data_IF_373816314112
#
_entry.id   IF_373816314112
#
_cell.length_a   1.000
_cell.length_b   1.000
_cell.length_c   1.000
_cell.angle_alpha   90.00
_cell.angle_beta   90.00
_cell.angle_gamma   90.00
#
_symmetry.space_group_name_H-M   'P 1'
#
loop_
_entity.id
_entity.type
_entity.pdbx_description
1 polymer ?
#
# COMPACT_ATOMS: atom_id res chain seq x y z
N UNK A 1 -89.11 -65.49 71.99
CA UNK A 1 -88.62 -64.88 70.53
C UNK A 1 -88.00 -64.28 70.68
N UNK A 2 -86.42 -65.06 70.99
CA UNK A 2 -85.39 -64.34 71.39
C UNK A 2 -84.26 -64.97 70.23
N UNK A 3 -84.65 -65.66 69.70
CA UNK A 3 -83.47 -65.68 68.76
C UNK A 3 -83.52 -65.47 67.35
N UNK A 4 -84.16 -65.10 66.39
CA UNK A 4 -84.28 -64.10 64.92
C UNK A 4 -83.57 -63.12 64.98
N UNK A 5 -83.12 -62.26 66.30
CA UNK A 5 -81.86 -60.96 65.96
C UNK A 5 -80.66 -61.43 65.95
N UNK A 6 -80.28 -62.19 66.02
CA UNK A 6 -78.37 -62.77 66.13
C UNK A 6 -78.12 -63.09 64.48
N UNK A 7 -79.13 -64.16 64.14
CA UNK A 7 -78.54 -64.56 62.74
C UNK A 7 -79.10 -63.09 62.04
N UNK A 8 -79.72 -61.85 61.51
CA UNK A 8 -79.62 -60.51 60.94
C UNK A 8 -78.39 -59.89 61.09
N UNK A 9 -77.90 -60.18 62.36
CA UNK A 9 -76.50 -58.99 62.34
C UNK A 9 -75.02 -59.95 62.03
N UNK A 10 -75.53 -60.87 61.71
CA UNK A 10 -73.84 -62.20 61.14
C UNK A 10 -74.04 -61.48 59.94
N UNK A 11 -75.37 -61.56 59.37
CA UNK A 11 -75.46 -61.58 58.24
C UNK A 11 -75.08 -60.20 57.10
N UNK A 12 -75.63 -59.56 58.07
CA UNK A 12 -75.06 -57.99 57.55
C UNK A 12 -73.78 -57.70 58.08
N UNK A 13 -72.71 -58.12 58.94
CA UNK A 13 -71.65 -58.24 59.15
C UNK A 13 -70.47 -59.18 57.78
N UNK A 14 -71.28 -60.09 57.62
CA UNK A 14 -70.73 -60.80 56.25
C UNK A 14 -70.94 -60.12 55.12
N UNK A 15 -72.07 -59.39 54.67
CA UNK A 15 -72.56 -58.79 53.34
C UNK A 15 -71.25 -57.58 53.57
N UNK A 16 -70.91 -56.83 54.95
CA UNK A 16 -69.91 -55.91 54.32
C UNK A 16 -68.35 -56.63 54.13
N UNK A 17 -68.24 -57.42 54.52
CA UNK A 17 -67.10 -58.36 54.53
C UNK A 17 -66.79 -58.72 53.01
N UNK A 18 -67.69 -59.62 52.26
CA UNK A 18 -67.93 -59.86 51.28
C UNK A 18 -67.99 -58.35 50.06
N UNK A 19 -68.53 -57.55 50.22
CA UNK A 19 -68.30 -56.33 49.87
C UNK A 19 -67.06 -55.59 49.89
N UNK A 20 -66.54 -55.37 50.64
CA UNK A 20 -65.42 -54.95 51.24
C UNK A 20 -63.91 -55.92 50.46
N UNK A 21 -63.98 -56.88 50.56
CA UNK A 21 -63.14 -57.81 49.73
C UNK A 21 -63.23 -58.26 48.26
N UNK A 22 -64.61 -57.95 47.68
CA UNK A 22 -64.85 -57.89 46.15
C UNK A 22 -64.17 -56.43 45.91
N UNK A 23 -64.65 -55.41 46.54
CA UNK A 23 -64.16 -53.94 46.32
C UNK A 23 -62.16 -53.67 46.10
N UNK A 24 -61.95 -54.66 47.50
CA UNK A 24 -59.85 -54.45 46.81
C UNK A 24 -60.05 -55.72 45.94
N UNK A 25 -60.19 -56.60 45.07
CA UNK A 25 -59.65 -57.44 44.34
C UNK A 25 -60.04 -56.54 42.88
N UNK A 26 -61.66 -55.49 43.41
CA UNK A 26 -61.49 -55.14 42.08
C UNK A 26 -60.51 -54.03 41.58
N UNK A 27 -59.97 -52.80 42.82
CA UNK A 27 -59.26 -52.16 42.71
C UNK A 27 -58.01 -52.68 42.24
N UNK A 28 -57.75 -54.15 42.84
CA UNK A 28 -56.27 -54.68 42.49
C UNK A 28 -55.90 -54.85 41.16
N UNK A 29 -56.94 -55.50 40.49
CA UNK A 29 -57.46 -56.36 39.04
C UNK A 29 -57.09 -54.59 38.13
N UNK A 30 -57.42 -53.55 38.51
CA UNK A 30 -57.26 -52.69 37.92
C UNK A 30 -55.81 -52.01 37.86
N UNK A 31 -55.44 -51.86 39.18
CA UNK A 31 -53.90 -51.92 39.37
C UNK A 31 -53.20 -51.87 38.48
N UNK A 32 -53.34 -53.91 38.36
CA UNK A 32 -52.98 -54.66 37.90
C UNK A 32 -52.64 -54.25 35.80
N UNK A 33 -53.93 -54.03 35.94
CA UNK A 33 -53.82 -53.48 34.55
C UNK A 33 -53.32 -52.00 33.79
N UNK A 34 -53.70 -51.00 34.73
CA UNK A 34 -53.44 -49.69 34.79
C UNK A 34 -51.92 -49.52 34.70
N UNK A 35 -51.07 -50.08 35.58
CA UNK A 35 -49.95 -49.85 35.98
C UNK A 35 -48.47 -50.26 34.44
N UNK A 36 -48.94 -51.20 34.42
CA UNK A 36 -48.20 -51.86 32.58
C UNK A 36 -48.64 -50.69 31.46
N UNK A 37 -49.52 -50.39 31.43
CA UNK A 37 -50.43 -49.88 30.22
C UNK A 37 -49.57 -48.36 30.97
N UNK A 38 -49.58 -47.72 31.77
CA UNK A 38 -49.15 -46.35 32.23
C UNK A 38 -47.62 -46.17 31.97
N UNK A 39 -47.14 -47.15 32.68
CA UNK A 39 -45.53 -47.55 32.77
C UNK A 39 -45.08 -48.11 31.24
N UNK A 40 -45.86 -48.40 30.29
CA UNK A 40 -45.52 -48.42 28.96
C UNK A 40 -45.61 -47.08 28.21
N UNK A 41 -46.78 -46.71 27.93
CA UNK A 41 -46.60 -45.22 27.52
C UNK A 41 -45.82 -43.98 27.78
N UNK A 42 -45.64 -44.18 29.01
CA UNK A 42 -44.51 -43.22 29.98
C UNK A 42 -43.11 -43.93 29.17
N UNK A 43 -42.78 -45.22 29.29
CA UNK A 43 -41.18 -45.40 29.15
C UNK A 43 -41.47 -45.30 27.17
N UNK A 44 -42.23 -45.74 26.28
CA UNK A 44 -42.67 -45.16 24.66
C UNK A 44 -41.93 -43.27 24.50
N UNK A 45 -42.89 -42.59 25.38
CA UNK A 45 -42.88 -41.18 25.16
C UNK A 45 -40.99 -40.82 25.83
N UNK A 46 -41.08 -40.83 27.19
CA UNK A 46 -39.40 -40.78 28.01
C UNK A 46 -38.55 -41.04 26.68
N UNK A 47 -38.37 -42.30 26.44
CA UNK A 47 -37.30 -42.61 25.48
C UNK A 47 -36.82 -41.60 23.99
N UNK A 48 -38.09 -41.21 23.59
CA UNK A 48 -37.88 -40.09 22.03
C UNK A 48 -37.91 -39.13 22.43
N UNK A 49 -38.59 -38.63 23.84
CA UNK A 49 -38.10 -37.30 24.12
C UNK A 49 -36.17 -37.17 24.60
N UNK A 50 -35.68 -38.24 25.47
CA UNK A 50 -34.06 -38.15 25.47
C UNK A 50 -33.76 -38.45 23.96
N UNK A 51 -33.87 -39.27 22.62
CA UNK A 51 -33.12 -39.07 21.93
C UNK A 51 -33.29 -38.02 20.69
N UNK A 52 -34.03 -36.92 20.92
CA UNK A 52 -34.05 -35.85 20.75
C UNK A 52 -33.66 -34.87 20.91
N UNK A 53 -33.71 -34.46 22.45
CA UNK A 53 -32.72 -33.67 23.56
C UNK A 53 -31.41 -34.01 23.41
N UNK A 54 -31.06 -35.41 22.84
CA UNK A 54 -29.61 -35.91 23.03
C UNK A 54 -29.05 -34.95 21.45
N UNK A 55 -29.80 -35.04 20.28
CA UNK A 55 -29.96 -34.77 18.83
C UNK A 55 -29.53 -33.28 19.20
N UNK A 56 -30.46 -32.72 19.85
CA UNK A 56 -30.11 -31.25 20.22
C UNK A 56 -28.88 -30.64 20.43
N UNK A 57 -28.47 -31.17 21.81
CA UNK A 57 -27.11 -31.28 22.27
C UNK A 57 -25.80 -31.51 21.34
N UNK A 58 -25.78 -32.75 20.20
CA UNK A 58 -25.00 -33.03 19.29
C UNK A 58 -25.24 -31.57 18.37
N UNK A 59 -26.23 -31.09 18.10
CA UNK A 59 -26.36 -29.92 16.70
C UNK A 59 -25.71 -28.98 17.98
N UNK A 60 -26.02 -28.65 19.06
CA UNK A 60 -25.50 -27.33 19.69
C UNK A 60 -23.63 -27.58 19.78
N UNK A 61 -23.51 -28.33 19.37
CA UNK A 61 -21.99 -29.09 19.86
C UNK A 61 -21.56 -28.76 18.66
N UNK A 62 -22.16 -28.47 17.63
CA UNK A 62 -21.93 -28.32 16.11
C UNK A 62 -21.81 -29.59 15.02
N UNK A 63 -22.71 -30.57 15.20
CA UNK A 63 -22.33 -31.84 14.74
C UNK A 63 -24.04 -32.20 13.97
N UNK A 64 -23.97 -31.54 12.65
CA UNK A 64 -25.21 -31.61 11.80
C UNK A 64 -25.45 -32.98 11.23
N UNK A 65 -24.22 -33.82 11.02
CA UNK A 65 -24.65 -34.90 11.02
C UNK A 65 -25.70 -36.56 11.61
N UNK A 66 -26.65 -35.44 12.75
CA UNK A 66 -27.23 -36.42 13.07
C UNK A 66 -29.00 -36.91 12.72
N UNK A 67 -28.91 -38.13 12.74
CA UNK A 67 -30.44 -38.79 12.17
C UNK A 67 -31.20 -38.23 13.51
N UNK A 68 -32.13 -37.45 12.77
CA UNK A 68 -33.86 -37.37 14.07
C UNK A 68 -34.18 -38.35 14.02
N UNK A 69 -34.52 -39.14 14.98
CA UNK A 69 -36.00 -40.74 15.54
C UNK A 69 -36.88 -39.55 15.38
N UNK A 70 -38.04 -39.94 14.77
CA UNK A 70 -39.68 -40.03 14.55
C UNK A 70 -40.32 -39.30 13.50
N UNK A 71 -39.27 -38.37 12.76
CA UNK A 71 -39.47 -37.31 11.46
C UNK A 71 -40.83 -37.98 10.73
N UNK A 72 -41.12 -38.94 10.62
CA UNK A 72 -42.11 -40.10 10.07
C UNK A 72 -43.70 -39.93 10.75
N UNK A 73 -43.93 -39.14 12.15
CA UNK A 73 -44.77 -39.69 12.81
C UNK A 73 -45.53 -39.03 12.92
N UNK A 74 -46.93 -39.05 12.72
CA UNK A 74 -48.04 -38.25 12.44
C UNK A 74 -48.24 -37.30 13.67
N UNK A 75 -48.13 -37.27 14.79
CA UNK A 75 -48.13 -37.09 16.35
C UNK A 75 -47.45 -35.49 16.85
N UNK A 76 -48.04 -35.25 17.73
CA UNK A 76 -47.18 -34.31 18.74
C UNK A 76 -45.49 -34.03 18.52
N UNK A 77 -44.51 -35.88 18.45
CA UNK A 77 -44.01 -35.94 18.64
C UNK A 77 -42.94 -36.08 17.69
N UNK A 78 -43.78 -36.44 16.31
CA UNK A 78 -43.24 -36.27 14.75
C UNK A 78 -42.74 -34.49 14.27
N UNK A 79 -44.23 -33.85 14.76
CA UNK A 79 -44.17 -32.09 14.94
C UNK A 79 -42.83 -31.78 15.26
N UNK A 80 -42.65 -32.12 16.81
CA UNK A 80 -41.39 -31.39 17.63
C UNK A 80 -40.13 -31.99 16.57
N UNK A 81 -39.97 -33.26 15.96
CA UNK A 81 -38.95 -33.94 15.23
C UNK A 81 -38.62 -33.31 13.75
N UNK A 82 -39.73 -32.65 13.46
CA UNK A 82 -39.42 -32.25 12.03
C UNK A 82 -39.21 -30.52 12.45
N UNK A 83 -39.44 -30.08 13.11
CA UNK A 83 -38.58 -28.72 13.66
C UNK A 83 -37.59 -28.68 13.92
N UNK A 84 -37.66 -29.54 14.55
CA UNK A 84 -35.73 -29.76 15.31
C UNK A 84 -34.83 -30.25 13.85
N UNK A 85 -35.51 -30.62 12.64
CA UNK A 85 -34.89 -30.73 11.27
C UNK A 85 -34.66 -29.75 10.79
N UNK A 86 -35.50 -28.71 10.70
CA UNK A 86 -35.90 -27.67 10.30
C UNK A 86 -34.27 -26.86 11.06
N UNK A 87 -34.24 -26.62 12.51
CA UNK A 87 -33.46 -26.23 12.87
C UNK A 87 -31.79 -26.38 12.72
N UNK A 88 -31.94 -28.04 12.31
CA UNK A 88 -30.50 -28.74 11.93
C UNK A 88 -30.06 -28.06 10.54
N UNK A 89 -31.17 -28.13 9.50
CA UNK A 89 -30.77 -27.60 8.55
C UNK A 89 -30.43 -26.01 8.01
N UNK A 90 -31.25 -24.82 9.28
CA UNK A 90 -30.47 -23.71 9.23
C UNK A 90 -29.31 -23.57 10.16
N UNK A 91 -28.92 -24.08 10.95
CA UNK A 91 -27.93 -24.30 11.87
C UNK A 91 -27.05 -24.38 11.37
N UNK A 92 -26.89 -25.59 10.07
CA UNK A 92 -25.83 -25.87 9.29
C UNK A 92 -25.81 -24.88 8.10
N UNK A 93 -26.29 -24.43 7.73
CA UNK A 93 -26.26 -23.10 6.54
C UNK A 93 -25.74 -22.28 6.87
N UNK A 94 -25.99 -21.50 8.04
CA UNK A 94 -25.36 -20.69 9.18
C UNK A 94 -24.16 -20.95 9.81
N UNK A 95 -23.52 -21.99 9.34
CA UNK A 95 -22.33 -22.13 10.10
C UNK A 95 -21.22 -22.26 8.87
N UNK A 96 -22.37 -22.89 7.57
CA UNK A 96 -21.45 -22.68 6.58
C UNK A 96 -20.81 -21.39 5.90
N UNK A 97 -22.13 -20.90 6.36
CA UNK A 97 -22.16 -19.28 5.47
C UNK A 97 -21.11 -18.22 6.40
N UNK A 98 -20.55 -19.14 7.47
CA UNK A 98 -20.05 -17.79 8.99
C UNK A 98 -18.64 -18.58 8.43
N UNK A 99 -18.33 -19.25 7.87
CA UNK A 99 -17.12 -20.39 7.63
C UNK A 99 -16.36 -19.85 6.14
N UNK A 100 -17.68 -19.58 5.29
CA UNK A 100 -16.94 -18.92 4.09
C UNK A 100 -16.76 -17.13 4.14
N UNK A 101 -17.78 -16.53 4.97
CA UNK A 101 -17.37 -15.43 5.45
C UNK A 101 -16.10 -15.12 5.76
N UNK A 102 -15.84 -16.00 7.33
CA UNK A 102 -14.52 -15.54 7.81
C UNK A 102 -13.46 -15.83 6.61
N UNK A 103 -13.40 -16.76 5.81
CA UNK A 103 -12.23 -17.28 4.81
C UNK A 103 -11.98 -16.12 3.75
N UNK A 104 -13.15 -15.81 2.83
CA UNK A 104 -13.23 -14.51 2.65
C UNK A 104 -12.83 -13.26 3.22
N UNK A 105 -12.72 -13.30 4.65
CA UNK A 105 -12.58 -11.59 5.15
C UNK A 105 -10.94 -11.97 5.14
N UNK A 106 -10.47 -13.98 5.86
CA UNK A 106 -8.85 -13.56 5.53
C UNK A 106 -8.24 -13.60 4.38
N UNK A 107 -8.90 -13.80 2.59
CA UNK A 107 -8.35 -13.89 1.80
C UNK A 107 -8.51 -11.97 1.42
N UNK A 108 -9.47 -11.31 1.64
CA UNK A 108 -9.94 -9.92 1.58
C UNK A 108 -8.51 -8.96 2.34
N UNK A 109 -8.17 -9.36 3.45
CA UNK A 109 -7.15 -8.69 4.69
C UNK A 109 -5.26 -9.34 3.79
N UNK A 110 -5.25 -10.25 3.43
CA UNK A 110 -4.06 -10.80 2.40
C UNK A 110 -4.39 -10.09 1.22
N UNK A 111 -4.65 -9.87 0.34
CA UNK A 111 -5.02 -9.38 -0.82
C UNK A 111 -4.47 -7.82 -0.69
N UNK A 112 -5.12 -7.21 0.21
CA UNK A 112 -5.01 -5.55 0.89
C UNK A 112 -3.58 -5.31 1.60
N UNK A 113 -3.32 -6.37 2.16
CA UNK A 113 -1.54 -6.33 2.66
C UNK A 113 -0.95 -6.63 1.08
N UNK A 114 -1.21 -7.39 0.38
CA UNK A 114 0.18 -7.66 -0.55
C UNK A 114 -0.32 -6.40 -1.71
N UNK A 115 -1.37 -5.53 -1.85
CA UNK A 115 -1.38 -4.26 -2.43
C UNK A 115 -0.88 -3.06 -2.16
N UNK A 116 -0.53 -3.25 -0.50
CA UNK A 116 -0.32 -2.28 0.05
C UNK A 116 1.27 -2.82 -0.17
N UNK A 117 1.77 -3.56 0.60
CA UNK A 117 3.02 -4.23 0.10
C UNK A 117 3.87 -3.64 -1.43
N UNK A 118 3.01 -3.99 -2.48
CA UNK A 118 3.06 -3.70 -3.99
C UNK A 118 3.21 -2.43 -3.96
N UNK A 119 2.26 -1.23 -3.59
CA UNK A 119 2.25 0.09 -3.53
C UNK A 119 3.58 0.54 -2.77
N UNK A 120 3.57 -0.02 -1.74
CA UNK A 120 5.32 0.90 -0.84
C UNK A 120 6.41 0.57 -1.73
N UNK A 121 6.57 -0.53 -2.20
CA UNK A 121 7.26 -0.82 -2.93
C UNK A 121 7.82 0.10 -4.13
N UNK A 122 6.70 0.33 -5.09
CA UNK A 122 6.76 1.06 -6.39
C UNK A 122 6.91 2.70 -5.70
N UNK A 123 6.16 2.82 -4.87
CA UNK A 123 6.26 4.26 -4.38
C UNK A 123 8.13 4.41 -4.06
N UNK A 124 8.25 2.96 -3.07
CA UNK A 124 9.89 3.67 -2.75
C UNK A 124 10.74 3.48 -3.49
N UNK A 125 10.74 2.74 -4.63
CA UNK A 125 11.48 3.23 -6.12
C UNK A 125 11.34 4.36 -6.77
N UNK A 126 10.46 4.67 -6.78
CA UNK A 126 10.08 6.43 -7.43
C UNK A 126 10.90 7.28 -6.38
N UNK A 127 10.34 7.48 -5.20
CA UNK A 127 11.44 7.89 -4.13
C UNK A 127 12.83 8.02 -4.07
N UNK A 128 13.05 6.89 -4.07
CA UNK A 128 14.74 6.53 -4.56
C UNK A 128 14.84 7.37 -5.98
N UNK A 129 14.52 6.53 -6.98
CA UNK A 129 14.62 7.93 -8.33
C UNK A 129 14.68 9.05 -8.36
N UNK A 130 13.78 9.54 -7.61
CA UNK A 130 13.63 11.40 -8.05
C UNK A 130 14.93 12.07 -7.08
N UNK A 131 15.26 11.22 -6.06
CA UNK A 131 16.00 11.64 -4.99
C UNK A 131 17.62 11.97 -5.39
N UNK A 132 18.00 10.60 -6.17
CA UNK A 132 19.01 10.27 -7.24
C UNK A 132 18.83 11.65 -8.10
N UNK A 133 18.01 11.51 -8.76
CA UNK A 133 17.98 12.79 -10.11
C UNK A 133 18.16 14.26 -9.45
N UNK A 134 17.59 14.35 -8.23
CA UNK A 134 17.47 16.00 -7.73
C UNK A 134 18.92 16.06 -7.04
N UNK A 135 19.73 14.84 -6.76
CA UNK A 135 21.16 15.37 -6.19
C UNK A 135 22.06 15.27 -7.40
N UNK A 136 21.95 14.73 -8.90
CA UNK A 136 22.34 14.83 -9.97
C UNK A 136 22.13 16.32 -10.53
N UNK A 137 21.13 17.10 -10.76
CA UNK A 137 20.53 17.89 -10.61
C UNK A 137 21.51 19.17 -9.87
N UNK A 138 21.31 18.70 -8.84
CA UNK A 138 21.96 20.12 -7.93
C UNK A 138 23.74 19.90 -7.85
N UNK A 139 24.45 18.67 -8.25
CA UNK A 139 25.49 18.70 -8.65
C UNK A 139 25.67 19.88 -10.20
N UNK A 140 25.04 19.30 -11.16
CA UNK A 140 25.35 19.76 -12.59
C UNK A 140 24.92 21.42 -12.29
N UNK A 141 24.04 22.40 -11.68
CA UNK A 141 23.85 23.41 -10.78
C UNK A 141 25.25 23.78 -10.08
N UNK A 142 25.60 23.73 -9.17
CA UNK A 142 27.06 23.63 -8.59
C UNK A 142 28.24 23.65 -9.99
N UNK A 143 28.02 22.55 -10.76
CA UNK A 143 29.38 22.74 -11.46
C UNK A 143 28.93 24.11 -12.95
N UNK A 144 27.84 24.34 -13.10
CA UNK A 144 27.27 25.27 -13.65
C UNK A 144 27.58 26.70 -13.44
N UNK A 145 27.12 26.70 -11.88
CA UNK A 145 27.62 28.02 -11.06
C UNK A 145 29.64 28.31 -11.35
N UNK A 146 29.97 27.29 -10.81
CA UNK A 146 31.83 27.79 -10.95
C UNK A 146 32.12 27.66 -12.36
N UNK A 147 31.31 27.09 -13.78
CA UNK A 147 31.47 27.63 -14.76
C UNK A 147 31.35 28.76 -15.28
N UNK A 148 30.42 29.59 -15.01
CA UNK A 148 29.92 30.77 -15.20
C UNK A 148 30.78 31.67 -14.47
N UNK A 149 31.08 31.70 -13.35
CA UNK A 149 32.29 32.21 -12.62
C UNK A 149 33.44 32.70 -13.06
N UNK A 150 34.08 31.14 -13.44
CA UNK A 150 35.16 31.06 -14.47
C UNK A 150 35.09 32.06 -15.31
N UNK A 151 33.54 31.66 -16.20
CA UNK A 151 34.40 32.42 -17.65
C UNK A 151 33.75 33.82 -17.16
N UNK A 152 33.39 34.18 -16.39
CA UNK A 152 33.46 35.82 -15.82
C UNK A 152 34.67 36.46 -15.60
N UNK A 153 35.13 35.51 -15.13
CA UNK A 153 36.48 35.76 -14.48
C UNK A 153 37.94 36.20 -15.71
N UNK A 154 37.52 34.92 -16.42
CA UNK A 154 38.44 35.03 -17.66
C UNK A 154 37.84 36.19 -19.05
N UNK A 155 36.56 36.72 -19.07
CA UNK A 155 36.13 37.68 -19.71
C UNK A 155 36.50 38.73 -19.26
N UNK A 156 36.57 39.09 -18.27
CA UNK A 156 37.12 40.14 -17.45
C UNK A 156 38.51 40.39 -17.66
N UNK A 157 39.44 39.41 -17.47
CA UNK A 157 41.02 39.17 -18.30
C UNK A 157 40.87 39.43 -19.30
N UNK A 158 40.23 39.09 -20.87
CA UNK A 158 40.30 39.45 -22.05
C UNK A 158 39.91 40.77 -22.11
N UNK A 159 39.10 41.36 -21.85
CA UNK A 159 39.17 43.17 -21.82
C UNK A 159 40.02 43.44 -21.10
N UNK A 160 41.02 43.21 -20.00
CA UNK A 160 42.43 44.17 -19.95
C UNK A 160 43.42 43.59 -20.54
N UNK A 161 43.49 42.59 -21.36
CA UNK A 161 44.56 42.46 -22.00
C UNK A 161 43.89 43.03 -23.67
N UNK A 162 42.77 42.86 -24.00
CA UNK A 162 42.41 43.90 -24.98
C UNK A 162 42.47 45.40 -25.38
N UNK A 163 42.30 46.01 -23.91
CA UNK A 163 42.71 47.83 -23.69
C UNK A 163 44.20 47.57 -23.72
N UNK A 164 44.90 46.41 -23.00
CA UNK A 164 46.73 46.84 -23.23
C UNK A 164 46.68 46.66 -24.67
N UNK A 165 46.19 45.43 -25.58
CA UNK A 165 46.56 45.93 -27.14
C UNK A 165 46.07 46.97 -27.75
N UNK A 166 45.10 47.23 -27.47
CA UNK A 166 44.95 48.47 -27.99
C UNK A 166 45.82 49.76 -27.92
N UNK A 167 46.21 49.48 -26.66
CA UNK A 167 47.12 51.21 -26.48
C UNK A 167 48.52 50.84 -26.73
N UNK A 168 48.91 49.35 -27.22
CA UNK A 168 50.10 49.33 -27.81
C UNK A 168 50.28 49.39 -29.47
N UNK A 169 48.64 49.37 -29.73
CA UNK A 169 48.66 49.54 -31.49
C UNK A 169 48.77 50.85 -31.70
N UNK A 170 48.50 51.56 -30.32
CA UNK A 170 48.28 52.95 -30.58
C UNK A 170 49.46 53.87 -30.44
N UNK A 171 50.46 53.34 -29.68
CA UNK A 171 51.91 53.79 -29.39
C UNK A 171 52.31 53.69 -30.48
N UNK A 172 52.20 52.33 -31.43
CA UNK A 172 53.16 51.91 -32.39
C UNK A 172 52.61 52.95 -33.62
N UNK A 173 51.27 53.06 -33.85
CA UNK A 173 51.13 54.22 -34.69
C UNK A 173 51.56 55.90 -34.45
N UNK A 174 51.56 55.75 -33.07
CA UNK A 174 52.40 57.21 -32.93
C UNK A 174 53.94 57.08 -33.52
N UNK A 175 54.44 56.29 -33.04
CA UNK A 175 55.69 55.94 -33.35
C UNK A 175 56.25 55.84 -34.83
N UNK A 176 55.34 55.53 -35.70
CA UNK A 176 55.08 55.08 -37.13
C UNK A 176 55.14 56.51 -37.69
N UNK A 177 54.15 57.72 -36.84
CA UNK A 177 53.58 58.68 -37.47
C UNK A 177 55.01 59.64 -36.91
N UNK A 178 55.85 59.65 -35.96
CA UNK A 178 56.63 60.46 -36.09
C UNK A 178 58.06 60.05 -36.76
N UNK A 179 58.28 58.57 -36.88
CA UNK A 179 58.93 58.11 -38.18
C UNK A 179 58.91 58.92 -39.13
N UNK A 180 57.87 58.64 -39.90
CA UNK A 180 57.10 59.43 -40.98
C UNK A 180 58.07 60.71 -40.73
N UNK A 181 57.41 61.67 -40.05
CA UNK A 181 57.93 63.10 -40.01
C UNK A 181 59.59 62.88 -39.94
N UNK A 182 60.09 62.13 -39.26
CA UNK A 182 61.33 62.10 -39.21
C UNK A 182 62.22 61.74 -40.36
N UNK A 183 62.17 61.17 -41.29
CA UNK A 183 62.33 60.79 -42.58
C UNK A 183 62.31 61.60 -43.61
N UNK A 184 60.78 62.49 -43.25
CA UNK A 184 60.87 63.57 -44.96
C UNK A 184 61.48 64.94 -44.10
N UNK A 185 62.11 65.17 -42.82
CA UNK A 185 63.12 66.14 -42.54
C UNK A 185 64.69 65.62 -42.98
N UNK A 186 65.04 63.98 -42.94
CA UNK A 186 66.14 63.52 -43.21
C UNK A 186 66.16 64.47 -45.35
N UNK A 187 64.88 63.75 -45.71
CA UNK A 187 64.53 63.71 -47.10
C UNK A 187 65.21 65.37 -47.11
N UNK A 188 64.89 66.60 -46.74
CA UNK A 188 65.05 67.77 -46.25
C UNK A 188 66.25 68.09 -46.75
N UNK A 189 66.99 67.23 -45.62
CA UNK A 189 68.47 67.73 -45.21
C UNK A 189 69.27 67.46 -46.02
N UNK A 190 69.45 66.17 -46.69
CA UNK A 190 69.99 65.41 -47.64
C UNK A 190 69.50 66.31 -48.94
N UNK A 191 68.59 67.11 -49.51
CA UNK A 191 68.74 67.81 -50.54
C UNK A 191 69.14 68.77 -50.14
N UNK A 192 69.08 69.80 -49.22
CA UNK A 192 69.78 70.65 -48.73
C UNK A 192 71.29 70.53 -48.99
N UNK A 193 71.56 69.16 -48.53
CA UNK A 193 73.45 69.16 -48.63
C UNK A 193 74.35 68.34 -49.77
N UNK A 194 73.17 68.29 -50.97
CA UNK A 194 72.72 67.73 -52.14
C UNK A 194 73.44 69.11 -53.13
N UNK A 195 72.14 69.92 -52.77
CA UNK A 195 72.69 71.88 -53.15
C UNK A 195 73.83 72.41 -52.75
N UNK A 196 74.11 72.09 -51.63
CA UNK A 196 75.69 72.87 -50.60
C UNK A 196 76.97 72.29 -51.85
N UNK A 197 76.28 71.15 -52.13
CA UNK A 197 77.96 70.29 -52.31
C UNK A 197 77.62 70.12 -54.37
N UNK A 198 77.08 70.91 -54.51
CA UNK A 198 76.43 70.87 -56.08
C UNK A 198 77.43 72.66 -56.46
N UNK A 199 76.98 73.46 -55.42
CA UNK A 199 77.15 74.81 -55.26
C UNK A 199 78.92 75.08 -54.69
N UNK A 200 79.22 73.99 -54.18
CA UNK A 200 80.87 73.71 -54.09
C UNK A 200 81.80 73.29 -55.06
N UNK A 201 81.08 72.59 -55.85
CA UNK A 201 81.38 72.15 -57.13
C UNK A 201 81.88 73.56 -57.96
N UNK A 202 80.77 73.98 -58.33
CA UNK A 202 80.87 74.99 -59.28
C UNK A 202 81.80 76.20 -59.08
N UNK A 203 82.61 76.24 -57.78
CA UNK A 203 84.01 77.54 -57.67
C UNK A 203 85.05 76.33 -57.56
N UNK A 204 84.85 75.29 -57.52
CA UNK A 204 86.47 74.45 -57.88
C UNK A 204 86.52 74.19 -59.33
N UNK A 205 85.25 73.72 -60.03
CA UNK A 205 85.70 73.59 -61.40
C UNK A 205 85.74 75.07 -61.69
N UNK A 206 85.54 76.61 -61.62
CA UNK A 206 86.06 77.42 -62.03
C UNK A 206 87.24 77.78 -61.69
N UNK A 207 87.83 77.39 -60.77
CA UNK A 207 89.15 77.26 -59.86
C UNK A 207 90.39 76.49 -60.89
N UNK A 208 89.72 75.36 -60.99
CA UNK A 208 90.68 74.38 -61.99
C UNK A 208 90.73 75.12 -63.50
N UNK A 209 89.61 75.59 -63.95
CA UNK A 209 89.85 76.13 -65.21
C UNK A 209 90.45 77.54 -65.29
N UNK A 210 91.02 78.19 -64.32
CA UNK A 210 91.87 79.29 -64.26
C UNK A 210 93.33 78.64 -63.77
N UNK A 211 93.24 77.29 -63.54
CA UNK A 211 94.63 77.17 -63.51
C UNK A 211 94.90 76.41 -64.62
N UNK A 212 93.97 75.57 -65.64
CA UNK A 212 94.38 75.75 -66.83
C UNK A 212 94.39 76.47 -67.64
N UNK A 213 93.99 77.76 -67.76
CA UNK A 213 94.13 78.87 -68.53
C UNK A 213 95.63 79.63 -68.65
N UNK A 214 96.56 78.97 -67.04
CA UNK A 214 97.74 79.71 -67.01
C UNK A 214 98.75 78.60 -67.48
N UNK A 215 98.83 77.42 -68.27
CA UNK A 215 99.51 76.80 -68.36
C UNK A 215 99.76 76.47 -70.14
#
# INVERSE_FOLDING_TARGET
MTVLFGSSLVAVEKAKTNFATSLVWKNALALLVLLPIVFFLAHLVTKQLVHLAAAMRQLAQGQFDVQLPGIQRNDEIGDIARAVENFKIVAAEKAKMQQADARAGVERRRHMQELASSFEQSVGTIIETVSSNAGVLETAADTLTVTAETTQRLSSAVVAASEQASGNVNSVASSASEMSNSTREIDKQVMESTRIANEAVAPASKADARIADLN
#
